data_IF_833420576778
#
_entry.id   IF_833420576778
#
_cell.length_a   1.000
_cell.length_b   1.000
_cell.length_c   1.000
_cell.angle_alpha   90.00
_cell.angle_beta   90.00
_cell.angle_gamma   90.00
#
_symmetry.space_group_name_H-M   'P 1'
#
loop_
_entity.id
_entity.type
_entity.pdbx_description
1 polymer ?
#
# COMPACT_ATOMS: atom_id res chain seq x y z
N UNK A 1 9.23 14.55 -11.24
CA UNK A 1 9.71 13.51 -10.38
C UNK A 1 9.77 12.02 -11.17
N UNK A 2 10.45 11.62 -11.16
CA UNK A 2 11.19 10.57 -11.91
C UNK A 2 10.20 8.87 -11.16
N UNK A 3 9.68 8.12 -11.83
CA UNK A 3 9.30 7.10 -11.45
C UNK A 3 9.57 6.21 -10.49
N UNK A 4 10.68 5.72 -11.13
CA UNK A 4 11.89 5.17 -10.40
C UNK A 4 12.44 5.53 -8.61
N UNK A 5 12.44 6.90 -8.54
CA UNK A 5 12.15 7.46 -7.50
C UNK A 5 11.50 7.57 -6.80
N UNK A 6 9.63 8.15 -7.55
CA UNK A 6 8.72 7.62 -6.51
C UNK A 6 8.44 6.02 -6.04
N UNK A 7 9.06 4.95 -6.82
CA UNK A 7 8.86 3.73 -6.46
C UNK A 7 9.34 3.57 -5.35
N UNK A 8 10.88 4.05 -5.24
CA UNK A 8 11.47 3.85 -4.09
C UNK A 8 10.93 4.45 -3.08
N UNK A 9 10.90 5.90 -3.14
CA UNK A 9 9.89 6.57 -2.16
C UNK A 9 9.14 5.52 -1.22
N UNK A 10 8.21 5.25 -2.41
CA UNK A 10 6.51 3.80 -1.52
C UNK A 10 7.38 3.10 -0.89
N UNK A 11 8.34 2.55 -1.38
CA UNK A 11 9.01 1.08 -0.76
C UNK A 11 9.97 1.94 0.42
N UNK A 12 10.65 2.32 0.33
CA UNK A 12 10.81 3.24 1.61
C UNK A 12 10.16 3.75 2.98
N UNK A 13 9.30 3.62 2.85
CA UNK A 13 7.72 3.62 3.59
C UNK A 13 7.21 2.58 3.57
N UNK A 14 7.66 0.98 3.45
CA UNK A 14 7.69 -0.04 3.91
C UNK A 14 8.43 -0.53 4.94
N UNK A 15 7.86 -1.64 5.92
CA UNK A 15 9.23 -2.06 6.69
C UNK A 15 9.55 -3.45 5.59
N UNK A 16 10.91 -3.43 5.61
CA UNK A 16 11.81 -4.12 5.34
C UNK A 16 11.23 -6.09 5.20
N UNK A 17 10.50 -6.13 6.33
CA UNK A 17 9.55 -7.37 6.02
C UNK A 17 8.28 -7.14 5.27
N UNK A 18 7.57 -6.52 5.32
CA UNK A 18 6.52 -6.17 4.22
C UNK A 18 7.19 -6.28 2.73
N UNK A 19 7.89 -5.57 2.52
CA UNK A 19 8.58 -5.50 1.21
C UNK A 19 8.98 -7.10 0.86
N UNK A 20 9.79 -7.47 1.46
CA UNK A 20 9.97 -9.25 1.56
C UNK A 20 9.26 -9.90 1.22
N UNK A 21 8.24 -9.73 2.29
CA UNK A 21 6.95 -10.28 2.23
C UNK A 21 6.37 -10.58 0.63
N UNK A 22 6.16 -9.07 0.27
CA UNK A 22 5.41 -8.80 -0.69
C UNK A 22 6.18 -9.14 -2.29
N UNK A 23 7.55 -9.01 -2.60
CA UNK A 23 8.50 -9.56 -3.21
C UNK A 23 8.02 -11.64 -3.25
N UNK A 24 8.29 -12.06 -2.17
CA UNK A 24 7.75 -13.07 -1.77
C UNK A 24 6.57 -13.80 -2.76
N UNK A 25 5.60 -13.14 -2.51
CA UNK A 25 3.82 -13.50 -2.54
C UNK A 25 4.09 -13.18 -4.28
N UNK A 26 4.83 -12.25 -4.96
CA UNK A 26 4.99 -12.10 -6.16
C UNK A 26 6.02 -13.56 -7.26
N UNK A 27 7.17 -13.10 -6.52
CA UNK A 27 7.77 -14.19 -7.05
C UNK A 27 7.12 -15.92 -6.91
N UNK A 28 5.96 -15.86 -6.04
CA UNK A 28 5.37 -17.36 -6.23
C UNK A 28 4.06 -17.26 -7.01
N UNK A 29 4.18 -16.45 -7.92
CA UNK A 29 2.46 -16.15 -8.81
C UNK A 29 1.54 -15.80 -8.09
N UNK A 30 2.05 -15.71 -6.89
CA UNK A 30 0.01 -15.78 -5.96
C UNK A 30 -0.28 -14.43 -6.07
N UNK A 31 0.12 -13.22 -6.79
CA UNK A 31 -0.59 -12.06 -7.05
C UNK A 31 -1.32 -11.82 -8.38
N UNK A 32 -2.42 -12.27 -8.21
CA UNK A 32 -3.30 -12.55 -9.10
C UNK A 32 -4.06 -11.21 -10.11
N UNK A 33 -3.84 -10.37 -9.42
CA UNK A 33 -4.47 -9.23 -10.52
C UNK A 33 -3.93 -7.95 -9.30
N UNK A 34 -3.29 -7.11 -10.33
CA UNK A 34 -2.78 -5.51 -9.96
C UNK A 34 -3.69 -4.62 -10.96
N UNK A 35 -4.67 -3.46 -10.47
CA UNK A 35 -5.36 -2.86 -11.24
C UNK A 35 -5.04 -1.56 -9.98
N UNK A 36 -5.06 -0.15 -11.02
CA UNK A 36 -5.27 1.00 -10.94
C UNK A 36 -6.64 2.05 -11.36
N UNK A 37 -6.81 2.82 -10.29
CA UNK A 37 -7.71 3.94 -10.55
C UNK A 37 -7.11 4.93 -10.07
N UNK A 38 -7.41 6.23 -10.91
CA UNK A 38 -6.81 7.92 -10.34
C UNK A 38 -8.55 8.52 -9.90
N UNK A 39 -8.58 8.91 -8.57
CA UNK A 39 -9.85 9.09 -8.57
C UNK A 39 -8.92 11.06 -8.02
N UNK A 40 -9.44 12.05 -8.58
CA UNK A 40 -8.96 13.09 -8.52
C UNK A 40 -7.55 13.37 -8.47
N UNK A 41 -6.77 13.55 -7.35
CA UNK A 41 -4.92 13.34 -7.39
C UNK A 41 -4.82 12.33 -6.72
N UNK A 42 -5.58 11.36 -6.25
CA UNK A 42 -5.52 10.32 -5.69
C UNK A 42 -5.31 9.06 -6.33
N UNK A 43 -4.00 8.01 -6.48
CA UNK A 43 -4.30 6.67 -7.18
C UNK A 43 -4.50 5.93 -5.93
N UNK A 44 -5.55 5.11 -6.78
CA UNK A 44 -5.95 3.88 -6.06
C UNK A 44 -5.21 2.66 -6.66
N UNK A 45 -4.30 1.55 -5.65
CA UNK A 45 -3.80 0.27 -6.37
C UNK A 45 -4.49 -0.65 -5.51
N UNK A 46 -5.16 -1.19 -6.27
CA UNK A 46 -5.47 -2.46 -5.61
C UNK A 46 -5.18 -3.85 -6.34
N UNK A 47 -4.80 -4.61 -5.16
CA UNK A 47 -4.31 -5.77 -5.50
C UNK A 47 -4.74 -7.20 -5.25
N UNK A 48 -5.19 -8.29 -5.85
CA UNK A 48 -5.36 -9.69 -5.67
C UNK A 48 -4.52 -10.46 -5.02
N UNK A 49 -4.12 -11.25 -4.37
CA UNK A 49 -3.34 -12.44 -3.97
C UNK A 49 -4.40 -13.78 -3.53
N UNK A 50 -3.61 -14.71 -4.32
CA UNK A 50 -4.38 -16.21 -3.85
C UNK A 50 -3.31 -16.95 -3.00
N UNK A 51 -3.59 -17.14 -1.94
CA UNK A 51 -2.85 -18.35 -0.93
C UNK A 51 -3.87 -19.27 -0.25
N UNK A 52 -3.38 -20.52 -0.44
CA UNK A 52 -4.48 -21.58 -0.19
C UNK A 52 -5.26 -21.61 -0.15
N UNK A 53 -6.27 -21.49 -1.36
CA UNK A 53 -7.67 -21.42 -1.30
C UNK A 53 -8.32 -19.90 -0.81
N UNK A 54 -7.32 -19.29 -0.29
CA UNK A 54 -7.68 -18.07 0.70
C UNK A 54 -7.60 -16.91 -0.48
N UNK A 55 -8.44 -15.56 -1.13
CA UNK A 55 -8.45 -14.31 -1.88
C UNK A 55 -7.86 -13.56 -0.74
N UNK A 56 -6.92 -12.44 -0.65
CA UNK A 56 -6.32 -10.96 -0.25
C UNK A 56 -7.05 -9.94 -1.06
N UNK A 57 -7.25 -9.43 -0.56
CA UNK A 57 -7.63 -7.95 -1.33
C UNK A 57 -6.52 -6.77 -0.75
N UNK A 58 -5.85 -6.46 -1.60
CA UNK A 58 -4.82 -5.25 -1.43
C UNK A 58 -5.27 -4.17 -1.25
N UNK A 59 -5.29 -2.70 -0.84
CA UNK A 59 -5.28 -1.20 -1.56
C UNK A 59 -4.30 -0.15 -0.67
N UNK A 60 -3.86 0.36 -1.65
CA UNK A 60 -3.04 1.09 -1.45
C UNK A 60 -3.42 2.36 -2.24
N UNK A 61 -3.72 3.37 -1.44
CA UNK A 61 -3.62 5.25 -1.81
C UNK A 61 -2.68 6.01 -2.00
N UNK A 62 -2.30 6.72 -2.60
CA UNK A 62 -1.04 7.48 -2.60
C UNK A 62 -1.76 8.68 -3.44
N UNK A 63 -1.44 10.48 -2.86
CA UNK A 63 -1.87 11.37 -3.76
C UNK A 63 -0.48 12.33 -4.06
N UNK A 64 -0.26 12.52 -5.18
CA UNK A 64 0.63 12.87 -5.58
C UNK A 64 1.21 14.63 -4.95
N UNK A 65 -0.30 15.45 -4.42
CA UNK A 65 0.08 16.59 -3.88
C UNK A 65 0.87 16.59 -2.18
N UNK A 66 0.76 15.26 -1.73
CA UNK A 66 1.23 14.82 -0.25
C UNK A 66 2.42 14.41 -0.25
N UNK A 67 3.03 15.11 0.72
CA UNK A 67 4.39 13.75 1.14
C UNK A 67 3.58 12.79 2.08
N UNK A 68 3.90 11.61 1.63
CA UNK A 68 3.32 10.27 2.08
C UNK A 68 4.20 10.05 3.43
N UNK A 69 3.14 10.08 4.47
CA UNK A 69 3.87 10.06 6.08
C UNK A 69 3.76 8.56 6.35
N UNK A 70 4.48 8.27 7.28
CA UNK A 70 4.67 6.41 7.91
C UNK A 70 4.08 7.23 9.51
N UNK A 71 3.05 6.02 9.86
CA UNK A 71 2.26 6.26 11.26
C UNK A 71 2.51 5.32 11.79
N UNK A 72 2.94 4.77 13.19
CA UNK A 72 2.74 3.66 13.79
C UNK A 72 1.57 4.19 14.77
N UNK A 73 0.36 3.50 14.11
CA UNK A 73 -1.02 3.52 14.93
C UNK A 73 -1.52 1.41 15.54
N UNK A 74 -2.23 1.91 16.72
CA UNK A 74 -2.64 0.73 17.17
C UNK A 74 -4.54 0.55 16.54
N UNK A 75 -4.82 -0.39 16.21
CA UNK A 75 -6.54 -0.48 15.54
C UNK A 75 -7.24 0.42 16.31
N UNK A 76 -7.32 1.14 17.15
CA UNK A 76 -7.86 2.07 17.75
C UNK A 76 -7.81 3.06 17.77
N UNK A 77 -6.45 3.36 17.37
CA UNK A 77 -5.95 5.07 16.66
C UNK A 77 -6.37 5.25 15.37
N UNK A 78 -5.82 3.94 14.63
CA UNK A 78 -7.15 3.99 12.71
C UNK A 78 -8.14 4.33 12.75
N UNK A 79 -8.92 4.15 13.48
CA UNK A 79 -10.29 5.01 13.32
C UNK A 79 -10.17 6.22 13.61
N UNK A 80 -9.56 6.42 14.25
CA UNK A 80 -9.60 8.06 14.76
C UNK A 80 -8.73 9.03 13.71
N UNK A 81 -7.29 8.49 13.15
CA UNK A 81 -6.42 9.01 12.69
C UNK A 81 -7.09 8.80 10.70
N UNK A 82 -8.10 7.78 10.36
CA UNK A 82 -8.35 7.65 9.52
C UNK A 82 -9.48 8.66 9.02
N UNK A 83 -10.16 9.59 9.89
CA UNK A 83 -11.10 10.35 9.90
C UNK A 83 -10.43 12.15 9.87
N UNK A 84 -8.93 12.14 10.16
CA UNK A 84 -8.74 13.12 10.32
C UNK A 84 -7.48 13.28 9.12
N UNK A 85 -7.01 12.28 8.33
CA UNK A 85 -5.77 12.08 7.97
C UNK A 85 -6.17 11.59 6.71
N UNK A 86 -5.89 12.16 5.10
CA UNK A 86 -6.18 11.57 4.00
C UNK A 86 -5.00 10.73 3.16
N UNK A 87 -3.99 10.83 3.90
CA UNK A 87 -2.50 10.32 3.32
C UNK A 87 -1.80 9.24 4.10
N UNK A 88 -2.04 7.88 4.61
CA UNK A 88 -1.25 7.07 5.57
C UNK A 88 -1.52 5.97 4.92
N UNK A 89 -0.16 4.94 5.16
CA UNK A 89 -0.40 3.63 5.08
C UNK A 89 -0.46 3.04 6.39
N UNK A 90 -0.95 1.71 6.13
CA UNK A 90 -0.67 0.91 7.78
C UNK A 90 -0.01 -0.36 7.31
N UNK A 91 0.54 -1.05 8.12
CA UNK A 91 1.06 -1.79 8.07
C UNK A 91 1.17 -2.74 9.64
N UNK A 92 0.38 -4.34 9.94
CA UNK A 92 0.05 -4.53 10.88
C UNK A 92 0.33 -5.97 11.08
#
# INVERSE_FOLDING_TARGET
MNLRNMVNSLLDMGSSISINNGISLYKKGLVNKVTSKKIDDTYHIYGRISDNNKEYSTHIKFNLKDEVKDDICTCSQLDKNSKEMSNYTFSH
#
